data_IF_551788702887
#
_entry.id   IF_551788702887
#
_cell.length_a   1.000
_cell.length_b   1.000
_cell.length_c   1.000
_cell.angle_alpha   90.00
_cell.angle_beta   90.00
_cell.angle_gamma   90.00
#
_symmetry.space_group_name_H-M   'P 1'
#
loop_
_entity.id
_entity.type
_entity.pdbx_description
1 polymer ?
#
# COMPACT_ATOMS: atom_id res chain seq x y z
N UNK A 1 38.40 -29.54 17.26
CA UNK A 1 37.60 -30.57 17.43
C UNK A 1 36.12 -30.54 16.78
N UNK A 2 36.37 -30.33 15.58
CA UNK A 2 35.37 -31.07 14.69
C UNK A 2 33.76 -30.15 14.73
N UNK A 3 33.75 -29.59 13.22
CA UNK A 3 32.43 -29.66 12.20
C UNK A 3 31.59 -30.47 12.34
N UNK A 4 30.45 -30.00 11.78
CA UNK A 4 29.20 -30.95 11.11
C UNK A 4 27.77 -30.87 12.04
N UNK A 5 26.63 -30.73 11.07
CA UNK A 5 25.88 -30.52 10.15
C UNK A 5 24.52 -29.66 10.33
N UNK A 6 24.24 -28.72 9.25
CA UNK A 6 22.83 -27.91 9.48
C UNK A 6 21.79 -29.09 9.68
N UNK A 7 20.22 -28.57 10.10
CA UNK A 7 19.67 -27.51 9.07
C UNK A 7 17.96 -26.92 9.81
N UNK A 8 17.71 -25.64 9.28
CA UNK A 8 16.49 -25.50 9.44
C UNK A 8 15.70 -24.98 10.63
N UNK A 9 15.41 -23.81 11.53
CA UNK A 9 14.57 -23.14 10.74
C UNK A 9 14.46 -21.73 11.58
N UNK A 10 14.18 -20.30 10.88
CA UNK A 10 13.49 -19.23 10.80
C UNK A 10 13.80 -18.09 12.40
N UNK A 11 15.20 -17.59 12.10
CA UNK A 11 14.87 -16.63 13.06
C UNK A 11 14.02 -15.87 13.72
N UNK A 12 14.21 -16.37 15.03
CA UNK A 12 13.71 -15.61 16.01
C UNK A 12 13.98 -14.19 16.83
N UNK A 13 13.90 -13.15 15.56
CA UNK A 13 13.95 -11.61 16.18
C UNK A 13 12.74 -11.02 14.77
N UNK A 14 11.82 -11.85 14.53
CA UNK A 14 10.70 -11.35 13.83
C UNK A 14 9.94 -10.69 14.88
N UNK A 15 10.09 -9.97 16.25
CA UNK A 15 9.66 -9.58 17.16
C UNK A 15 9.77 -7.80 17.28
N UNK A 16 10.18 -7.68 15.84
CA UNK A 16 10.12 -6.02 15.62
C UNK A 16 9.45 -5.48 14.09
N UNK A 17 9.17 -6.77 13.78
CA UNK A 17 8.32 -6.40 12.24
C UNK A 17 6.78 -6.51 12.46
N UNK A 18 6.44 -5.94 13.94
CA UNK A 18 5.02 -5.62 14.01
C UNK A 18 4.73 -4.16 13.07
N UNK A 19 5.64 -3.47 12.31
CA UNK A 19 5.73 -2.00 11.89
C UNK A 19 5.59 -3.03 10.63
N UNK A 20 3.83 -3.14 10.34
CA UNK A 20 3.15 -2.65 8.55
C UNK A 20 4.07 -3.12 7.78
N UNK A 21 3.82 -4.52 7.34
CA UNK A 21 4.41 -5.24 6.19
C UNK A 21 3.64 -5.16 5.55
N UNK A 22 3.91 -4.12 4.51
CA UNK A 22 2.87 -4.17 2.89
C UNK A 22 3.14 -5.41 2.14
N UNK A 23 2.84 -6.34 2.21
CA UNK A 23 2.93 -7.80 1.38
C UNK A 23 3.07 -6.69 0.11
N UNK A 24 4.17 -6.62 -1.21
CA UNK A 24 4.00 -5.96 -2.04
C UNK A 24 2.89 -6.06 -3.25
N UNK A 25 2.50 -5.45 -2.86
CA UNK A 25 1.18 -4.52 -3.94
C UNK A 25 0.17 -4.99 -3.20
N UNK A 26 -0.22 -4.86 -2.04
CA UNK A 26 -1.87 -4.76 -1.24
C UNK A 26 -1.62 -3.22 -0.49
N UNK A 27 -3.17 -2.52 -0.32
CA UNK A 27 -3.23 -1.65 0.71
C UNK A 27 -4.42 -2.25 1.70
N UNK A 28 -4.89 -1.78 2.96
CA UNK A 28 -5.51 -2.16 3.73
C UNK A 28 -6.33 -1.03 3.89
N UNK A 29 -7.69 -1.37 3.37
CA UNK A 29 -8.78 0.36 3.52
C UNK A 29 -8.96 0.09 4.98
N UNK A 30 -9.83 1.51 5.61
CA UNK A 30 -9.76 1.54 7.19
C UNK A 30 -11.31 0.75 7.87
N UNK A 31 -11.50 0.17 6.54
CA UNK A 31 -12.67 -0.96 6.81
C UNK A 31 -12.52 -2.23 7.17
N UNK A 32 -11.23 -2.87 6.66
CA UNK A 32 -10.69 -4.11 7.12
C UNK A 32 -10.91 -5.11 5.70
N UNK A 33 -10.78 -4.04 4.75
CA UNK A 33 -10.99 -4.94 3.41
C UNK A 33 -9.34 -4.68 2.53
N UNK A 34 -9.31 -5.40 1.69
CA UNK A 34 -7.98 -5.08 1.23
C UNK A 34 -8.00 -4.81 -0.74
N UNK A 35 -7.29 -3.97 -1.06
CA UNK A 35 -7.35 -3.50 -2.47
C UNK A 35 -5.41 -3.64 -2.91
N UNK A 36 -5.37 -3.67 -4.62
CA UNK A 36 -4.20 -3.75 -4.87
C UNK A 36 -3.61 -1.99 -4.54
N UNK A 37 -2.09 -1.91 -4.63
CA UNK A 37 -1.23 -1.27 -4.57
C UNK A 37 -1.86 -0.26 -5.83
N UNK A 38 -2.30 -0.83 -6.98
CA UNK A 38 -2.52 -0.29 -8.14
C UNK A 38 -3.97 0.94 -8.17
N UNK A 39 -4.90 0.05 -7.26
CA UNK A 39 -6.07 0.81 -6.34
C UNK A 39 -5.86 1.57 -5.43
N UNK A 40 -4.62 1.83 -5.28
CA UNK A 40 -4.80 2.92 -4.03
C UNK A 40 -4.11 4.10 -5.04
N UNK A 41 -5.05 5.45 -4.24
CA UNK A 41 -5.28 7.01 -4.98
C UNK A 41 -4.97 6.20 -6.14
N UNK A 42 -5.95 5.51 -7.14
CA UNK A 42 -6.02 5.53 -8.63
C UNK A 42 -7.02 6.20 -9.28
N UNK A 43 -7.69 7.03 -8.39
CA UNK A 43 -9.14 7.94 -8.84
C UNK A 43 -10.17 7.46 -8.77
N UNK A 44 -10.53 5.59 -7.98
CA UNK A 44 -11.50 4.96 -8.03
C UNK A 44 -11.75 4.80 -6.84
N UNK A 45 -13.07 4.67 -6.33
CA UNK A 45 -13.21 3.92 -4.77
C UNK A 45 -13.43 2.85 -4.79
N UNK A 46 -12.26 1.95 -4.59
CA UNK A 46 -12.40 0.27 -4.29
C UNK A 46 -12.38 0.17 -2.84
N UNK A 47 -12.18 0.82 -1.93
CA UNK A 47 -12.03 0.80 -0.81
C UNK A 47 -14.03 0.69 -0.12
N UNK A 48 -14.54 0.16 0.54
CA UNK A 48 -15.98 -0.28 0.58
C UNK A 48 -15.96 1.15 1.68
N UNK A 49 -15.02 1.97 2.43
CA UNK A 49 -15.51 2.92 2.82
C UNK A 49 -14.61 4.30 2.50
N UNK A 50 -14.28 4.07 1.24
CA UNK A 50 -13.64 4.99 -0.02
C UNK A 50 -11.83 5.56 1.02
N UNK A 51 -11.69 4.77 1.57
CA UNK A 51 -10.57 5.30 2.70
C UNK A 51 -9.33 5.16 1.63
N UNK A 52 -8.91 4.33 0.70
CA UNK A 52 -7.99 4.51 -0.60
C UNK A 52 -7.95 5.78 -1.40
N UNK A 53 -9.11 6.78 -1.63
CA UNK A 53 -9.11 7.76 -2.29
C UNK A 53 -9.18 9.06 -1.44
N UNK A 54 -8.40 9.26 -0.20
CA UNK A 54 -9.20 10.37 1.18
C UNK A 54 -7.99 11.03 0.92
N UNK A 55 -7.94 12.41 1.26
CA UNK A 55 -6.85 13.40 0.86
C UNK A 55 -5.59 12.81 2.05
N UNK A 56 -6.18 12.36 3.74
CA UNK A 56 -5.41 11.58 4.24
C UNK A 56 -4.32 10.86 4.07
N UNK A 57 -5.06 9.72 3.44
CA UNK A 57 -4.58 8.35 2.65
C UNK A 57 -3.26 9.03 1.79
N UNK A 58 -4.23 9.39 0.70
CA UNK A 58 -3.10 9.92 -0.74
C UNK A 58 -2.37 10.82 -0.25
N UNK A 59 -1.74 12.07 0.70
CA UNK A 59 -0.98 12.58 1.18
C UNK A 59 0.31 12.16 1.08
N UNK A 60 0.48 10.59 1.30
CA UNK A 60 1.85 10.13 2.10
C UNK A 60 1.69 9.84 0.45
N UNK A 61 0.99 9.79 -0.18
CA UNK A 61 1.16 9.28 -1.67
C UNK A 61 2.11 9.88 -2.68
N UNK A 62 3.11 9.41 -3.06
CA UNK A 62 3.74 10.03 -4.59
C UNK A 62 3.34 9.77 -5.73
N UNK A 63 2.08 10.50 -6.39
CA UNK A 63 1.92 9.86 -7.69
C UNK A 63 3.04 10.29 -8.24
N UNK A 64 3.06 8.98 -9.43
CA UNK A 64 4.03 8.90 -10.48
C UNK A 64 3.90 10.13 -11.61
N UNK A 65 4.66 10.61 -11.61
CA UNK A 65 5.38 11.24 -12.78
C UNK A 65 4.29 11.98 -14.12
N UNK A 66 3.45 11.02 -14.30
CA UNK A 66 2.75 10.78 -15.51
C UNK A 66 1.42 10.99 -14.68
N UNK A 67 1.15 11.30 -13.79
CA UNK A 67 -0.14 11.37 -12.97
C UNK A 67 0.13 12.44 -12.69
N UNK A 68 -1.79 12.69 -12.58
CA UNK A 68 -1.57 14.25 -11.97
C UNK A 68 -2.55 14.07 -10.43
N UNK A 69 -2.55 14.51 -9.53
CA UNK A 69 -3.29 14.95 -8.30
C UNK A 69 -3.92 15.35 -8.35
N UNK A 70 -5.68 15.04 -8.27
CA UNK A 70 -7.00 15.82 -7.42
C UNK A 70 -6.66 16.31 -5.92
N UNK A 71 -7.56 17.26 -5.91
CA UNK A 71 -7.70 18.06 -4.86
C UNK A 71 -7.96 16.80 -3.87
N UNK A 72 -8.93 15.94 -4.07
CA UNK A 72 -9.12 15.07 -2.84
C UNK A 72 -8.18 13.85 -2.45
N UNK A 73 -6.80 14.11 -3.46
CA UNK A 73 -5.61 13.04 -3.43
C UNK A 73 -5.53 12.48 -4.05
N UNK A 74 -6.08 11.33 -5.09
CA UNK A 74 -6.41 10.27 -6.32
C UNK A 74 -4.81 11.04 -7.29
N UNK A 75 -4.77 9.90 -7.56
CA UNK A 75 -3.48 10.03 -8.37
C UNK A 75 -4.37 9.25 -9.92
N UNK A 76 -4.41 10.43 -11.00
CA UNK A 76 -5.47 9.69 -12.26
C UNK A 76 -4.76 10.25 -13.30
N UNK A 77 -4.94 9.66 -14.56
CA UNK A 77 -4.17 10.53 -15.78
C UNK A 77 -4.32 11.59 -16.13
N UNK A 78 -3.45 12.19 -16.62
CA UNK A 78 -3.40 13.50 -17.02
C UNK A 78 -4.94 14.14 -18.07
N UNK A 79 -5.61 13.25 -18.44
CA UNK A 79 -6.64 13.51 -19.26
C UNK A 79 -7.96 12.51 -18.56
N UNK A 80 -7.81 11.96 -17.54
CA UNK A 80 -9.07 11.80 -16.37
C UNK A 80 -9.39 13.15 -15.64
N UNK A 81 -10.72 12.94 -15.57
CA UNK A 81 -11.64 14.44 -14.97
C UNK A 81 -11.49 14.05 -13.52
N UNK A 82 -11.03 15.11 -12.87
CA UNK A 82 -11.17 14.40 -10.92
C UNK A 82 -12.89 14.86 -10.32
N UNK A 83 -13.72 13.70 -10.21
CA UNK A 83 -14.86 13.58 -9.73
C UNK A 83 -15.10 14.43 -8.42
#
# INVERSE_FOLDING_TARGET
>A
GDSVIGTYLGNVLAEKLSARIRVRGEYHCKDGSFITATNYCDGARDCADGSDETGDACSTTTCSEYLFRCAYGACVDRGAICN
#
